data_IF_650712100621
#
_entry.id   IF_650712100621
#
_cell.length_a   1.000
_cell.length_b   1.000
_cell.length_c   1.000
_cell.angle_alpha   90.00
_cell.angle_beta   90.00
_cell.angle_gamma   90.00
#
_symmetry.space_group_name_H-M   'P 1'
#
loop_
_entity.id
_entity.type
_entity.pdbx_description
1 polymer ?
#
# COMPACT_ATOMS: atom_id res chain seq x y z
N UNK A 1 -13.09 -22.55 -34.08
CA UNK A 1 -12.66 -20.82 -33.82
C UNK A 1 -13.67 -20.77 -32.69
N UNK A 2 -14.43 -21.34 -32.35
CA UNK A 2 -15.13 -20.68 -31.21
C UNK A 2 -15.26 -20.89 -29.73
N UNK A 3 -14.05 -22.19 -29.13
CA UNK A 3 -13.65 -22.56 -28.02
C UNK A 3 -13.04 -21.45 -27.26
N UNK A 4 -11.54 -21.04 -28.32
CA UNK A 4 -10.29 -20.22 -27.80
C UNK A 4 -11.07 -18.84 -27.22
N UNK A 5 -12.12 -18.42 -27.64
CA UNK A 5 -12.95 -17.11 -26.75
C UNK A 5 -13.09 -17.87 -25.37
N UNK A 6 -13.58 -18.38 -25.13
CA UNK A 6 -14.33 -18.66 -23.79
C UNK A 6 -13.14 -19.19 -22.85
N UNK A 7 -11.99 -19.71 -23.14
CA UNK A 7 -10.82 -20.01 -22.55
C UNK A 7 -10.17 -18.70 -22.07
N UNK A 8 -9.77 -17.46 -22.97
CA UNK A 8 -9.40 -16.19 -22.83
C UNK A 8 -10.53 -15.75 -21.89
N UNK A 9 -11.56 -15.28 -21.89
CA UNK A 9 -12.39 -14.72 -20.76
C UNK A 9 -12.56 -15.50 -19.97
N UNK A 10 -12.66 -16.44 -19.46
CA UNK A 10 -12.26 -17.40 -18.10
C UNK A 10 -11.10 -17.00 -17.33
N UNK A 11 -10.13 -16.68 -17.72
CA UNK A 11 -8.83 -16.49 -17.56
C UNK A 11 -8.48 -14.90 -17.32
N UNK A 12 -9.16 -14.25 -18.16
CA UNK A 12 -9.83 -12.67 -17.65
C UNK A 12 -10.36 -12.54 -16.72
N UNK A 13 -11.23 -13.13 -16.54
CA UNK A 13 -12.41 -12.66 -15.34
C UNK A 13 -11.12 -13.47 -14.00
N UNK A 14 -10.39 -14.91 -13.94
CA UNK A 14 -10.20 -14.75 -12.98
C UNK A 14 -8.56 -14.28 -11.98
N UNK A 15 -8.22 -13.53 -13.16
CA UNK A 15 -6.81 -12.23 -13.23
C UNK A 15 -7.40 -10.91 -12.69
N UNK A 16 -8.53 -10.86 -12.85
CA UNK A 16 -9.44 -9.71 -12.60
C UNK A 16 -10.01 -9.49 -10.86
N UNK A 17 -10.56 -11.32 -10.69
CA UNK A 17 -10.72 -11.27 -9.50
C UNK A 17 -9.49 -11.36 -8.06
N UNK A 18 -8.59 -11.47 -8.99
CA UNK A 18 -7.26 -11.82 -8.11
C UNK A 18 -6.80 -10.15 -7.71
N UNK A 19 -6.77 -9.69 -9.07
CA UNK A 19 -6.05 -7.93 -8.68
C UNK A 19 -7.12 -7.55 -7.95
N UNK A 20 -8.42 -7.79 -8.14
CA UNK A 20 -9.20 -6.94 -7.31
C UNK A 20 -9.48 -7.08 -5.61
N UNK A 21 -8.90 -8.55 -5.45
CA UNK A 21 -8.75 -8.99 -3.99
C UNK A 21 -7.89 -8.20 -3.51
N UNK A 22 -6.45 -8.06 -4.45
CA UNK A 22 -5.26 -7.75 -3.98
C UNK A 22 -5.01 -6.32 -3.44
N UNK A 23 -6.44 -5.19 -4.19
CA UNK A 23 -6.67 -4.30 -3.77
C UNK A 23 -7.55 -4.12 -2.74
N UNK A 24 -8.69 -4.81 -2.31
CA UNK A 24 -9.36 -4.84 -1.18
C UNK A 24 -8.30 -5.01 0.19
N UNK A 25 -7.65 -5.57 0.00
CA UNK A 25 -6.35 -6.56 1.05
C UNK A 25 -5.34 -5.13 1.47
N UNK A 26 -4.75 -4.42 0.31
CA UNK A 26 -3.92 -3.78 0.59
C UNK A 26 -4.71 -2.05 0.50
N UNK A 27 -5.38 -2.15 0.30
CA UNK A 27 -5.59 -0.27 0.39
C UNK A 27 -5.63 0.27 1.82
N UNK A 28 -5.81 -0.94 3.27
CA UNK A 28 -5.81 -0.03 4.65
C UNK A 28 -4.20 0.04 4.47
N UNK A 29 -3.77 -0.48 4.20
CA UNK A 29 -1.80 -0.52 4.45
C UNK A 29 -1.57 0.39 3.73
N UNK A 30 -1.69 0.62 2.04
CA UNK A 30 -1.34 2.08 0.97
C UNK A 30 -2.22 3.19 2.04
N UNK A 31 -2.99 3.30 2.54
CA UNK A 31 -3.20 4.78 2.93
C UNK A 31 -2.91 5.03 4.19
N UNK A 32 -3.00 3.66 5.78
CA UNK A 32 -2.11 4.10 6.28
C UNK A 32 -0.64 4.22 6.41
N UNK A 33 0.02 3.91 5.19
CA UNK A 33 1.57 3.99 5.11
C UNK A 33 1.87 5.03 4.60
N UNK A 34 1.16 5.10 3.35
CA UNK A 34 1.00 6.52 2.42
C UNK A 34 0.67 7.99 3.33
N UNK A 35 0.17 7.80 3.98
CA UNK A 35 -0.57 9.09 5.02
C UNK A 35 0.88 9.29 6.09
N UNK A 36 1.23 8.40 6.96
CA UNK A 36 2.24 8.70 7.74
C UNK A 36 3.66 8.94 7.15
N UNK A 37 4.06 8.43 6.00
CA UNK A 37 5.20 8.53 5.26
C UNK A 37 4.97 10.09 4.70
N UNK A 38 3.78 10.56 3.59
CA UNK A 38 3.69 12.00 3.36
C UNK A 38 4.11 13.08 4.41
N UNK A 39 3.60 13.12 5.67
CA UNK A 39 4.26 13.96 6.77
C UNK A 39 5.26 13.74 7.19
N UNK A 40 5.87 12.48 6.98
CA UNK A 40 7.41 12.36 7.25
C UNK A 40 8.38 12.96 6.26
N UNK A 41 7.97 13.17 4.96
CA UNK A 41 8.49 13.57 3.95
C UNK A 41 8.57 15.10 3.91
N UNK A 42 7.44 15.63 4.33
CA UNK A 42 7.41 17.01 4.70
C UNK A 42 8.02 17.53 5.79
N UNK A 43 7.75 16.69 7.04
CA UNK A 43 9.25 17.23 8.24
C UNK A 43 10.48 17.30 7.47
N UNK A 44 11.34 16.10 6.73
CA UNK A 44 12.16 16.26 6.51
C UNK A 44 12.80 17.68 5.08
N UNK A 45 11.85 18.37 4.55
CA UNK A 45 11.60 18.94 3.68
C UNK A 45 11.90 20.16 4.29
N UNK A 46 10.87 20.59 5.43
CA UNK A 46 11.55 21.82 6.64
C UNK A 46 12.72 21.70 7.10
N UNK A 47 12.93 20.44 7.47
CA UNK A 47 14.48 20.37 7.97
C UNK A 47 15.60 20.51 7.08
N UNK A 48 15.38 20.32 5.51
CA UNK A 48 16.19 20.70 4.56
C UNK A 48 16.39 22.09 4.10
N UNK A 49 15.49 22.47 4.16
CA UNK A 49 15.17 24.17 3.91
C UNK A 49 16.02 25.06 5.50
N UNK A 50 16.32 24.40 6.66
CA UNK A 50 16.53 24.95 7.63
C UNK A 50 15.32 25.53 7.95
N UNK A 51 15.83 26.64 8.71
CA UNK A 51 15.31 27.77 9.58
C UNK A 51 13.94 28.68 8.24
N UNK A 52 14.52 28.80 7.17
CA UNK A 52 13.84 29.12 5.79
C UNK A 52 12.26 28.29 5.40
N UNK A 53 12.14 26.98 5.80
CA UNK A 53 11.28 26.07 5.85
C UNK A 53 10.17 25.94 6.70
N UNK A 54 10.53 26.42 7.98
CA UNK A 54 9.76 27.41 8.78
C UNK A 54 9.10 28.54 8.65
N UNK A 55 9.47 29.70 7.77
CA UNK A 55 8.54 30.45 7.53
C UNK A 55 8.16 30.36 6.37
N UNK A 56 6.85 31.38 6.30
CA UNK A 56 5.60 31.57 5.20
C UNK A 56 5.64 32.42 4.37
N UNK A 57 7.23 32.52 3.54
CA UNK A 57 7.91 32.51 2.28
C UNK A 57 8.13 31.07 1.89
N UNK A 58 8.04 29.87 2.13
CA UNK A 58 8.45 29.08 1.19
C UNK A 58 7.15 28.00 1.59
N UNK A 59 6.40 27.09 0.55
CA UNK A 59 4.93 26.50 0.87
C UNK A 59 5.65 24.81 1.53
N UNK A 60 6.79 24.88 1.93
CA UNK A 60 6.72 23.60 2.39
C UNK A 60 6.30 23.10 4.23
N UNK A 61 6.16 24.61 5.30
CA UNK A 61 5.37 24.48 5.93
C UNK A 61 4.24 24.37 5.94
N UNK A 62 3.47 24.51 4.75
CA UNK A 62 2.03 24.10 4.48
C UNK A 62 1.82 23.42 4.18
N UNK A 63 3.00 22.68 3.69
CA UNK A 63 2.61 20.99 2.81
C UNK A 63 2.83 19.82 4.16
N UNK A 64 3.63 20.52 5.49
CA UNK A 64 3.39 19.56 6.44
C UNK A 64 2.21 19.84 6.99
N UNK A 65 1.94 20.70 7.26
CA UNK A 65 0.69 20.85 7.68
C UNK A 65 -0.64 20.52 7.48
N UNK A 66 -1.10 20.36 5.69
CA UNK A 66 -1.66 20.16 5.57
C UNK A 66 -1.58 18.68 5.32
N UNK A 67 -0.44 17.59 5.07
CA UNK A 67 -0.09 16.39 5.30
C UNK A 67 -0.68 15.59 6.42
N UNK A 68 -0.63 16.44 7.40
CA UNK A 68 -1.21 16.16 8.43
C UNK A 68 -2.71 15.34 8.60
N UNK A 69 -3.89 16.23 7.91
CA UNK A 69 -4.95 15.19 7.95
C UNK A 69 -4.52 13.91 6.76
N UNK A 70 -4.12 13.62 6.50
CA UNK A 70 -4.37 12.90 5.71
C UNK A 70 -4.63 10.89 6.45
N UNK A 71 -3.81 11.22 7.78
CA UNK A 71 -4.03 10.26 8.94
C UNK A 71 -4.84 10.28 9.42
N UNK A 72 -5.87 11.18 9.77
CA UNK A 72 -7.03 11.50 10.25
C UNK A 72 -8.24 10.94 9.39
N UNK A 73 -8.50 11.54 8.66
CA UNK A 73 -9.52 11.48 7.75
C UNK A 73 -9.85 10.12 6.82
N UNK A 74 -11.01 10.25 6.33
CA UNK A 74 -11.43 8.86 6.01
C UNK A 74 -11.43 7.76 5.99
N UNK A 75 -11.02 7.35 7.60
CA UNK A 75 -10.98 6.74 8.01
C UNK A 75 -9.21 6.59 9.22
N UNK A 76 -9.23 6.85 10.20
CA UNK A 76 -8.25 6.96 10.74
C UNK A 76 -6.78 5.98 10.32
N UNK A 77 -5.40 6.32 10.79
CA UNK A 77 -4.59 4.58 10.50
C UNK A 77 -5.08 4.00 11.38
N UNK A 78 -5.64 4.40 12.48
CA UNK A 78 -5.60 3.20 13.71
C UNK A 78 -6.93 2.35 13.01
N UNK A 79 -8.19 3.38 12.60
CA UNK A 79 -9.29 2.64 11.63
C UNK A 79 -8.72 1.44 10.80
N UNK A 80 -7.78 2.25 10.03
CA UNK A 80 -7.14 1.11 8.38
C UNK A 80 -6.85 -0.01 9.45
N UNK A 81 -5.72 -0.03 10.69
CA UNK A 81 -5.28 -1.14 10.91
C UNK A 81 -6.29 -2.48 11.46
N UNK A 82 -7.53 -1.58 12.24
CA UNK A 82 -8.44 -2.68 12.60
C UNK A 82 -9.66 -3.63 11.58
N UNK A 83 -9.31 -2.64 10.76
CA UNK A 83 -9.90 -2.77 8.93
C UNK A 83 -9.22 -4.27 8.72
N UNK A 84 -7.74 -3.94 8.46
CA UNK A 84 -7.28 -4.72 8.14
C UNK A 84 -6.73 -6.33 8.56
N UNK A 85 -6.86 -6.00 9.73
CA UNK A 85 -6.63 -7.14 11.40
C UNK A 85 -7.97 -8.04 10.96
N UNK A 86 -9.22 -6.98 11.71
CA UNK A 86 -10.41 -7.93 12.08
C UNK A 86 -11.20 -7.99 10.63
N UNK A 87 -11.02 -7.59 9.49
CA UNK A 87 -11.67 -8.10 8.29
C UNK A 87 -11.08 -8.68 6.66
N UNK A 88 -10.18 -7.49 6.58
CA UNK A 88 -9.32 -7.89 5.11
C UNK A 88 -8.65 -9.13 5.37
N UNK A 89 -7.81 -9.53 6.25
CA UNK A 89 -7.01 -10.82 6.53
C UNK A 89 -8.25 -12.05 6.35
N UNK A 90 -8.94 -12.22 6.43
CA UNK A 90 -10.35 -13.17 6.76
C UNK A 90 -11.02 -13.45 5.58
N UNK A 91 -10.89 -12.36 5.05
CA UNK A 91 -12.39 -11.80 3.87
C UNK A 91 -12.00 -12.88 2.83
N UNK A 92 -13.15 -13.84 1.69
CA UNK A 92 -13.22 -14.69 1.00
C UNK A 92 -12.57 -15.64 1.48
N UNK A 93 -12.94 -15.80 2.54
CA UNK A 93 -11.82 -17.68 3.31
C UNK A 93 -10.89 -17.06 3.72
N UNK A 94 -9.75 -15.67 3.60
CA UNK A 94 -8.58 -15.98 3.74
C UNK A 94 -8.00 -15.78 2.41
N UNK A 95 -8.50 -16.13 1.20
CA UNK A 95 -7.82 -16.29 0.00
C UNK A 95 -6.74 -15.28 -0.67
N UNK A 96 -7.64 -14.19 -0.32
CA UNK A 96 -6.93 -12.71 -0.82
C UNK A 96 -4.92 -12.53 -0.07
N UNK A 97 -5.34 -13.06 1.09
CA UNK A 97 -4.24 -12.96 2.19
C UNK A 97 -3.14 -14.06 1.52
N UNK A 98 -3.79 -15.47 1.24
CA UNK A 98 -3.00 -16.45 0.85
C UNK A 98 -1.97 -16.42 -0.53
N UNK A 99 -3.02 -15.64 -1.30
CA UNK A 99 -2.68 -15.51 -2.27
C UNK A 99 -1.07 -14.55 -2.52
N UNK A 100 -1.37 -13.14 -1.76
CA UNK A 100 -0.33 -12.13 -1.37
C UNK A 100 0.93 -13.17 -0.61
N UNK A 101 0.52 -13.72 0.33
CA UNK A 101 1.70 -14.38 1.39
C UNK A 101 2.55 -15.43 0.15
N UNK A 102 1.78 -16.13 -0.91
CA UNK A 102 2.24 -17.26 -1.91
C UNK A 102 3.21 -16.38 -3.22
N UNK A 103 2.81 -15.14 -3.03
CA UNK A 103 3.38 -13.93 -4.06
C UNK A 103 4.49 -13.44 -3.54
N UNK A 104 4.48 -12.96 -2.52
CA UNK A 104 5.93 -12.94 -1.39
C UNK A 104 6.36 -13.96 -1.78
N UNK A 105 6.10 -15.32 -1.15
CA UNK A 105 7.42 -16.36 -0.77
C UNK A 105 7.80 -16.69 -2.44
N UNK A 106 7.29 -16.44 -3.33
CA UNK A 106 8.04 -16.55 -4.84
C UNK A 106 8.80 -15.44 -5.30
N UNK A 107 8.74 -14.05 -4.67
CA UNK A 107 9.67 -13.17 -4.70
C UNK A 107 10.82 -13.64 -4.16
N UNK A 108 10.78 -14.01 -2.69
CA UNK A 108 11.42 -14.25 -1.63
C UNK A 108 12.60 -15.25 -2.39
N UNK A 109 11.86 -16.39 -2.63
CA UNK A 109 12.52 -17.83 -3.41
C UNK A 109 13.32 -17.26 -4.79
N UNK A 110 12.78 -16.38 -5.35
CA UNK A 110 13.44 -16.05 -6.71
C UNK A 110 14.84 -14.29 -6.13
N UNK A 111 15.37 -14.05 -5.12
CA UNK A 111 15.88 -13.22 -4.87
C UNK A 111 16.81 -13.81 -3.62
N UNK A 112 17.14 -14.84 -3.23
CA UNK A 112 17.42 -15.45 -2.43
C UNK A 112 19.04 -15.45 -2.02
N UNK A 113 19.63 -15.26 -3.22
CA UNK A 113 20.81 -15.19 -3.60
C UNK A 113 20.99 -13.09 -3.92
N UNK A 114 20.10 -12.68 -3.90
CA UNK A 114 20.66 -11.17 -4.44
C UNK A 114 21.57 -10.65 -3.07
N UNK A 115 21.97 -9.94 -3.20
CA UNK A 115 23.28 -9.26 -2.97
C UNK A 115 22.52 -8.53 -1.31
N UNK A 116 21.78 -8.22 -1.42
CA UNK A 116 20.85 -6.65 -1.25
C UNK A 116 19.74 -7.19 -0.56
N UNK A 117 18.90 -8.38 -0.93
CA UNK A 117 17.73 -8.68 -1.08
C UNK A 117 17.58 -10.13 -0.36
N UNK A 118 18.95 -11.12 -0.60
CA UNK A 118 18.69 -12.08 -0.26
C UNK A 118 18.67 -11.67 1.54
N UNK A 119 18.73 -12.97 2.24
CA UNK A 119 18.90 -12.79 3.65
C UNK A 119 20.28 -12.68 4.52
N UNK A 120 20.50 -11.83 5.35
CA UNK A 120 22.02 -11.22 5.87
C UNK A 120 22.65 -13.04 6.07
#
# INVERSE_FOLDING_TARGET
MHQDRRGRRGKDDEKAAYHHGQVELLTPLVKAYGSDQAFRVCELAIQTYGGAGYLKDYPVEQYCRDSKIFSIYEGTNHIQAMDLVGRKLGQNGGKNTQAFLGDLGKFIAANSEHPVLGPP
#
